data_IF_064839552511
#
_entry.id   IF_064839552511
#
_cell.length_a   1.000
_cell.length_b   1.000
_cell.length_c   1.000
_cell.angle_alpha   90.00
_cell.angle_beta   90.00
_cell.angle_gamma   90.00
#
_symmetry.space_group_name_H-M   'P 1'
#
loop_
_entity.id
_entity.type
_entity.pdbx_description
1 polymer ?
#
# COMPACT_ATOMS: atom_id res chain seq x y z
N UNK A 1 14.89 -7.32 -11.77
CA UNK A 1 14.36 -6.97 -10.94
C UNK A 1 13.58 -7.92 -9.55
N UNK A 2 13.48 -7.89 -8.25
CA UNK A 2 13.15 -8.88 -7.40
C UNK A 2 11.66 -9.50 -7.64
N UNK A 3 11.19 -10.52 -7.28
CA UNK A 3 9.71 -10.85 -7.67
C UNK A 3 9.77 -12.14 -6.74
N UNK A 4 8.09 -12.19 -6.19
CA UNK A 4 8.10 -13.41 -5.59
C UNK A 4 6.63 -13.44 -5.56
N UNK A 5 5.99 -14.42 -5.26
CA UNK A 5 4.54 -14.77 -5.44
C UNK A 5 3.79 -15.20 -3.94
N UNK A 6 2.58 -14.86 -3.57
CA UNK A 6 1.78 -16.02 -2.77
C UNK A 6 0.71 -16.05 -2.99
N UNK A 7 0.67 -17.44 -3.16
CA UNK A 7 -0.78 -18.13 -2.90
C UNK A 7 -2.15 -18.61 -1.53
N UNK A 8 -2.93 -18.19 -2.23
CA UNK A 8 -4.03 -18.55 -0.53
C UNK A 8 -5.57 -18.85 -1.65
N UNK A 9 -5.99 -19.87 -1.35
CA UNK A 9 -6.75 -20.57 -2.39
C UNK A 9 -6.52 -20.21 -4.06
N UNK A 10 -7.70 -19.88 -4.99
CA UNK A 10 -7.94 -19.57 -6.39
C UNK A 10 -6.69 -18.55 -6.25
N UNK A 11 -6.74 -17.72 -5.71
CA UNK A 11 -5.99 -16.29 -5.14
C UNK A 11 -4.59 -16.49 -5.49
N UNK A 12 -3.88 -16.06 -6.54
CA UNK A 12 -2.00 -15.40 -6.53
C UNK A 12 -1.64 -14.33 -7.00
N UNK A 13 -0.73 -13.82 -6.14
CA UNK A 13 -0.23 -12.21 -6.46
C UNK A 13 1.55 -12.42 -6.14
N UNK A 14 1.75 -11.93 -7.11
CA UNK A 14 3.02 -11.42 -7.86
C UNK A 14 3.43 -10.43 -7.32
N UNK A 15 4.20 -10.08 -6.35
CA UNK A 15 4.69 -8.82 -5.81
C UNK A 15 6.23 -8.31 -6.28
N UNK A 16 6.62 -7.43 -6.66
CA UNK A 16 8.07 -6.68 -7.25
C UNK A 16 8.63 -6.03 -6.49
N UNK A 17 10.09 -6.41 -6.26
CA UNK A 17 10.64 -5.01 -5.97
C UNK A 17 10.24 -3.66 -6.65
N UNK A 18 10.23 -2.02 -5.22
CA UNK A 18 9.76 -1.19 -6.07
C UNK A 18 10.44 -0.78 -6.56
N UNK A 19 9.87 0.20 -8.10
CA UNK A 19 10.52 1.08 -8.93
C UNK A 19 10.43 2.29 -8.57
N UNK A 20 11.18 3.47 -9.13
CA UNK A 20 10.55 5.05 -8.90
C UNK A 20 9.08 5.03 -9.36
N UNK A 21 8.83 4.52 -10.89
CA UNK A 21 7.14 4.73 -10.64
C UNK A 21 6.48 3.50 -9.79
N UNK A 22 6.72 2.91 -9.68
CA UNK A 22 5.85 2.13 -8.45
C UNK A 22 5.55 3.10 -7.08
N UNK A 23 6.89 3.08 -6.17
CA UNK A 23 7.26 4.90 -5.78
C UNK A 23 5.87 6.14 -5.60
N UNK A 24 6.14 6.45 -7.40
CA UNK A 24 4.91 7.69 -7.51
C UNK A 24 3.62 6.78 -7.39
N UNK A 25 3.03 5.62 -7.80
CA UNK A 25 1.99 5.07 -8.10
C UNK A 25 1.05 5.31 -6.36
N UNK A 26 2.10 4.32 -5.76
CA UNK A 26 2.04 4.94 -4.12
C UNK A 26 1.71 5.98 -3.81
N UNK A 27 2.29 7.17 -3.91
CA UNK A 27 1.99 8.03 -3.47
C UNK A 27 0.63 8.70 -3.96
N UNK A 28 0.45 8.32 -5.69
CA UNK A 28 -1.02 9.21 -6.02
C UNK A 28 -2.16 8.22 -5.41
N UNK A 29 -2.12 6.87 -5.46
CA UNK A 29 -2.83 5.96 -4.05
C UNK A 29 -3.50 6.65 -2.99
N UNK A 30 -2.06 6.90 -2.10
CA UNK A 30 -2.26 7.83 -0.82
C UNK A 30 -3.31 9.03 -1.02
N UNK A 31 -2.90 9.62 -1.72
CA UNK A 31 -3.36 10.92 -1.89
C UNK A 31 -4.97 10.63 -1.72
N UNK A 32 -5.88 9.70 -2.77
CA UNK A 32 -7.05 9.09 -3.30
C UNK A 32 -7.72 8.56 -1.44
N UNK A 33 -6.92 8.86 -0.83
CA UNK A 33 -7.36 8.47 0.88
C UNK A 33 -7.92 10.25 1.19
N UNK A 34 -7.99 10.96 0.94
CA UNK A 34 -8.40 12.18 0.98
C UNK A 34 -9.63 12.89 -0.32
N UNK A 35 -10.54 14.17 -0.02
CA UNK A 35 -11.40 14.36 -0.82
C UNK A 35 -11.13 15.82 -0.14
N UNK A 36 -11.90 16.99 -1.02
CA UNK A 36 -11.93 18.28 -0.35
C UNK A 36 -13.37 18.42 0.74
N UNK A 37 -13.32 18.49 1.79
CA UNK A 37 -13.84 18.84 3.03
C UNK A 37 -15.39 19.37 2.00
N UNK A 38 -16.64 18.91 2.64
CA UNK A 38 -17.81 19.32 1.93
C UNK A 38 -17.79 20.72 2.39
N UNK A 39 -17.56 21.45 3.45
CA UNK A 39 -17.72 22.44 4.55
C UNK A 39 -16.49 23.62 3.78
N UNK A 40 -16.02 22.92 3.68
CA UNK A 40 -14.69 23.74 2.92
C UNK A 40 -13.67 23.21 2.24
N UNK A 41 -13.55 23.35 1.02
CA UNK A 41 -12.94 22.99 0.28
C UNK A 41 -11.08 23.26 -0.30
N UNK A 42 -10.84 24.45 1.00
CA UNK A 42 -9.50 24.57 0.99
C UNK A 42 -8.59 23.54 1.77
N UNK A 43 -9.71 22.50 2.88
CA UNK A 43 -9.52 21.43 3.43
C UNK A 43 -9.77 19.94 3.14
N UNK A 44 -8.47 19.00 3.36
CA UNK A 44 -8.37 17.83 2.93
C UNK A 44 -9.33 16.93 4.43
N UNK A 45 -10.75 16.18 3.91
CA UNK A 45 -11.12 15.40 4.53
C UNK A 45 -10.58 13.62 4.39
N UNK A 46 -11.25 12.92 5.15
CA UNK A 46 -10.80 11.78 4.98
C UNK A 46 -11.71 11.71 3.80
N UNK A 47 -11.73 10.23 2.99
CA UNK A 47 -13.01 9.58 2.29
C UNK A 47 -13.13 8.48 2.71
N UNK A 48 -12.92 7.69 3.88
CA UNK A 48 -13.08 6.87 4.74
C UNK A 48 -13.39 7.42 6.06
N UNK A 49 -15.00 7.21 6.99
CA UNK A 49 -15.40 7.68 8.13
C UNK A 49 -14.88 6.52 9.22
N UNK A 50 -14.32 5.37 8.65
CA UNK A 50 -14.05 4.30 9.39
C UNK A 50 -12.52 4.44 9.47
N UNK A 51 -11.96 4.12 10.72
CA UNK A 51 -10.62 4.81 10.86
C UNK A 51 -10.21 3.71 10.65
N UNK A 52 -10.66 2.22 10.71
CA UNK A 52 -9.38 1.16 10.15
C UNK A 52 -9.28 1.18 8.71
N UNK A 53 -10.42 1.56 8.52
CA UNK A 53 -10.89 1.37 6.64
C UNK A 53 -9.58 2.75 6.25
N UNK A 54 -9.59 4.03 6.91
CA UNK A 54 -8.99 5.24 6.61
C UNK A 54 -7.53 4.60 6.46
N UNK A 55 -7.14 4.10 7.91
CA UNK A 55 -5.70 3.13 7.92
C UNK A 55 -5.58 2.49 6.45
N UNK A 56 -6.06 1.68 6.17
CA UNK A 56 -5.81 0.74 5.24
C UNK A 56 -5.36 1.53 3.71
N UNK A 57 -6.35 2.14 3.60
CA UNK A 57 -6.36 3.40 2.34
C UNK A 57 -5.26 3.95 2.24
N UNK A 58 -4.78 4.43 3.55
CA UNK A 58 -3.65 5.62 3.64
C UNK A 58 -1.92 4.78 3.52
N UNK A 59 -2.45 3.48 4.12
CA UNK A 59 -1.13 3.02 4.10
C UNK A 59 -0.79 1.50 3.53
N UNK A 60 -1.52 0.21 3.51
CA UNK A 60 -1.23 -0.94 3.27
C UNK A 60 -2.05 -1.00 1.59
N UNK A 61 -3.34 -0.46 1.42
CA UNK A 61 -3.90 -0.14 0.40
C UNK A 61 -2.47 -0.05 -0.94
N UNK A 62 -2.30 1.23 -0.71
CA UNK A 62 -0.81 2.40 -1.51
C UNK A 62 -0.01 1.35 -1.99
N UNK A 63 0.55 0.77 -0.63
CA UNK A 63 1.78 -0.14 -0.72
C UNK A 63 1.73 -1.40 -1.52
N UNK A 64 0.31 -2.04 -1.49
CA UNK A 64 0.27 -3.63 -1.85
C UNK A 64 -0.08 -3.53 -3.33
N UNK A 65 -1.20 -2.96 -4.09
CA UNK A 65 -1.09 -2.48 -4.95
C UNK A 65 -0.17 -1.58 -5.64
N UNK A 66 0.46 -0.60 -5.45
CA UNK A 66 1.90 0.03 -5.85
C UNK A 66 2.90 -1.08 -6.61
N UNK A 67 3.17 -2.23 -5.66
CA UNK A 67 3.96 -3.73 -6.11
C UNK A 67 3.39 -4.63 -6.81
N UNK A 68 2.09 -4.34 -7.03
CA UNK A 68 1.55 -5.35 -7.65
C UNK A 68 1.67 -5.46 -9.10
N UNK A 69 2.32 -6.87 -9.18
CA UNK A 69 3.60 -7.21 -10.43
C UNK A 69 2.35 -7.67 -11.86
N UNK A 70 1.81 -8.84 -10.73
CA UNK A 70 0.83 -9.37 -11.23
C UNK A 70 -0.09 -10.37 -10.64
N UNK A 71 -1.58 -10.62 -11.04
CA UNK A 71 -2.34 -11.28 -9.99
C UNK A 71 -3.06 -12.34 -10.74
N UNK A 72 -3.88 -13.22 -10.10
CA UNK A 72 -4.78 -14.26 -10.70
C UNK A 72 -5.93 -14.32 -9.73
N UNK A 73 -7.34 -14.44 -9.84
CA UNK A 73 -8.06 -14.62 -8.99
C UNK A 73 -8.49 -12.54 -8.64
N UNK A 74 -7.85 -11.95 -8.60
CA UNK A 74 -8.14 -10.76 -8.66
C UNK A 74 -8.47 -9.48 -9.67
N UNK A 75 -9.58 -8.65 -9.59
CA UNK A 75 -10.13 -8.08 -11.21
C UNK A 75 -8.51 -6.86 -10.93
N UNK A 76 -8.05 -6.64 -12.17
CA UNK A 76 -7.16 -5.48 -12.73
C UNK A 76 -8.07 -4.31 -13.35
N UNK A 77 -8.13 -3.11 -12.72
CA UNK A 77 -7.27 -2.59 -11.57
C UNK A 77 -8.23 -3.18 -10.50
N UNK A 78 -7.08 -3.68 -9.39
CA UNK A 78 -7.94 -3.99 -8.32
C UNK A 78 -8.36 -2.70 -6.94
N UNK A 79 -9.63 -2.60 -7.11
CA UNK A 79 -9.93 -1.12 -5.84
C UNK A 79 -10.39 -1.94 -4.70
N UNK A 80 -10.20 -0.18 -3.37
CA UNK A 80 -10.35 -0.44 -2.66
C UNK A 80 -11.07 -0.85 -1.64
N UNK A 81 -12.08 -1.26 -1.91
CA UNK A 81 -13.38 -1.62 -2.42
C UNK A 81 -13.35 -3.57 -1.60
N UNK A 82 -12.54 -3.71 -2.62
CA UNK A 82 -12.12 -5.40 -3.45
C UNK A 82 -11.14 -5.69 -2.30
N UNK A 83 -9.85 -4.59 -2.20
CA UNK A 83 -9.34 -5.06 -1.44
C UNK A 83 -9.90 -5.48 0.10
N UNK A 84 -10.33 -4.32 0.81
CA UNK A 84 -11.13 -4.92 1.85
C UNK A 84 -11.75 -6.25 2.07
N UNK A 85 -12.31 -6.66 1.36
CA UNK A 85 -13.35 -8.13 1.30
C UNK A 85 -12.12 -9.03 1.16
N UNK A 86 -10.85 -8.82 0.68
CA UNK A 86 -9.55 -10.38 0.79
C UNK A 86 -9.59 -10.58 1.90
N UNK A 87 -9.48 -11.97 1.77
CA UNK A 87 -8.82 -13.03 3.18
C UNK A 87 -7.98 -11.80 4.48
N UNK A 88 -7.85 -12.05 5.23
CA UNK A 88 -7.00 -11.25 6.13
C UNK A 88 -5.78 -11.95 6.12
N UNK A 89 -5.41 -13.19 5.99
CA UNK A 89 -4.59 -14.52 5.91
C UNK A 89 -4.24 -13.86 4.42
N UNK A 90 -4.41 -13.74 3.25
CA UNK A 90 -3.62 -13.57 2.15
C UNK A 90 -2.67 -11.86 2.28
N UNK A 91 -4.14 -11.15 3.18
CA UNK A 91 -3.35 -9.40 3.11
C UNK A 91 -2.17 -9.96 4.06
N UNK A 92 -2.05 -10.32 5.04
CA UNK A 92 -0.99 -10.70 6.22
C UNK A 92 0.38 -10.98 5.19
N UNK A 93 0.47 -12.34 4.66
CA UNK A 93 1.43 -12.65 3.56
C UNK A 93 1.45 -11.77 2.57
N UNK A 94 0.93 -11.62 1.84
CA UNK A 94 0.80 -10.05 0.89
C UNK A 94 2.01 -8.98 1.14
N UNK A 95 1.41 -8.41 2.33
CA UNK A 95 2.27 -7.56 3.38
C UNK A 95 3.38 -7.53 3.52
N UNK A 96 3.57 -9.20 4.61
CA UNK A 96 4.94 -9.24 4.62
C UNK A 96 6.22 -9.40 3.33
N UNK A 97 5.43 -10.04 2.32
CA UNK A 97 6.41 -10.19 1.02
C UNK A 97 6.61 -8.48 0.71
N UNK A 98 5.44 -7.64 0.37
CA UNK A 98 5.78 -5.98 0.34
C UNK A 98 7.12 -5.96 1.15
N UNK A 99 6.71 -5.94 2.28
CA UNK A 99 7.81 -5.40 2.94
C UNK A 99 9.13 -5.95 3.20
N UNK A 100 9.31 -6.96 2.99
CA UNK A 100 10.42 -8.17 2.78
C UNK A 100 11.52 -7.42 1.24
N UNK A 101 10.85 -7.28 0.72
CA UNK A 101 11.40 -6.56 -0.64
C UNK A 101 11.62 -5.43 -0.62
N UNK A 102 10.64 -4.42 -0.06
CA UNK A 102 10.55 -2.89 0.09
C UNK A 102 11.09 -2.71 1.88
N UNK A 103 12.16 -3.10 2.10
CA UNK A 103 12.46 -2.39 3.70
C UNK A 103 12.07 -1.06 3.73
N UNK A 104 12.67 -0.14 2.84
CA UNK A 104 12.99 1.17 2.78
C UNK A 104 11.89 2.04 2.55
N UNK A 105 10.08 1.28 2.41
CA UNK A 105 9.11 1.80 2.66
C UNK A 105 8.59 1.78 4.40
N UNK A 106 9.54 0.91 5.07
CA UNK A 106 8.71 1.42 6.69
C UNK A 106 9.57 2.27 7.43
N UNK A 107 11.14 2.53 6.95
CA UNK A 107 12.27 3.21 7.40
C UNK A 107 11.47 4.73 7.76
N UNK A 108 11.96 4.85 8.93
CA UNK A 108 11.56 6.43 9.40
C UNK A 108 12.95 7.48 9.50
N UNK A 109 12.81 8.77 8.28
CA UNK A 109 13.73 8.65 8.26
C UNK A 109 14.62 9.29 9.01
N UNK A 110 15.86 8.71 8.97
CA UNK A 110 16.94 8.43 10.17
C UNK A 110 17.11 10.13 10.46
N UNK A 111 16.68 10.86 11.70
CA UNK A 111 17.61 11.99 11.59
C UNK A 111 18.98 12.50 11.26
N UNK A 112 19.81 12.65 10.82
CA UNK A 112 21.39 12.70 9.95
C UNK A 112 22.12 13.61 11.90
N UNK A 113 21.14 13.92 12.14
CA UNK A 113 21.55 14.96 13.18
C UNK A 113 22.68 13.70 14.51
N UNK A 114 21.89 12.30 14.51
CA UNK A 114 22.64 11.51 15.18
C UNK A 114 23.97 10.81 14.76
N UNK A 115 24.33 11.05 13.31
CA UNK A 115 25.80 10.42 13.10
C UNK A 115 26.82 11.34 13.07
N UNK A 116 27.38 12.21 14.28
CA UNK A 116 28.01 12.70 14.70
C UNK A 116 28.30 12.30 16.26
N UNK A 117 28.57 11.32 16.97
CA UNK A 117 29.18 10.66 17.88
C UNK A 117 28.86 9.24 17.87
N UNK A 118 30.54 8.12 17.26
CA UNK A 118 31.53 7.82 17.99
C UNK A 118 32.49 7.00 17.08
#
# INVERSE_FOLDING_TARGET
>A
MRSETVEFGEISVTVSEATALMGMRRQLLRNEAFQPDAKDAQKMAPVQQDEAAHILRLVSYPDYVSCLAKSQGLPDPLTFEVFLELPDALLERWGTLVYTLNPHWLELPVDETTQKKV
#
